data_IF_666844375787
#
_entry.id   IF_666844375787
#
_cell.length_a   1.000
_cell.length_b   1.000
_cell.length_c   1.000
_cell.angle_alpha   90.00
_cell.angle_beta   90.00
_cell.angle_gamma   90.00
#
_symmetry.space_group_name_H-M   'P 1'
#
loop_
_entity.id
_entity.type
_entity.pdbx_description
1 polymer ?
#
# COMPACT_ATOMS: atom_id res chain seq x y z
N UNK A 1 -48.99 -24.95 46.44
CA UNK A 1 -47.70 -23.72 46.71
C UNK A 1 -47.76 -23.37 44.85
N UNK A 2 -47.84 -21.96 44.70
CA UNK A 2 -48.18 -21.72 43.71
C UNK A 2 -46.70 -20.93 42.58
N UNK A 3 -46.57 -21.04 42.29
CA UNK A 3 -45.10 -20.83 41.33
C UNK A 3 -45.10 -19.10 41.18
N UNK A 4 -44.28 -18.39 41.75
CA UNK A 4 -44.14 -16.83 41.71
C UNK A 4 -42.74 -17.14 40.02
N UNK A 5 -43.43 -16.37 39.75
CA UNK A 5 -42.82 -15.56 38.39
C UNK A 5 -42.06 -14.24 38.63
N UNK A 6 -40.81 -14.30 38.42
CA UNK A 6 -40.07 -13.07 38.70
C UNK A 6 -39.23 -12.86 37.61
N UNK A 7 -39.45 -11.59 37.51
CA UNK A 7 -38.65 -10.57 36.07
C UNK A 7 -37.22 -10.90 35.55
N UNK A 8 -36.79 -10.83 34.28
CA UNK A 8 -36.03 -10.40 33.70
C UNK A 8 -35.95 -8.57 33.41
N UNK A 9 -35.32 -8.17 34.17
CA UNK A 9 -34.08 -6.73 33.31
C UNK A 9 -33.35 -7.09 32.15
N UNK A 10 -33.84 -6.44 31.00
CA UNK A 10 -33.19 -6.46 29.77
C UNK A 10 -32.24 -5.25 29.67
N UNK A 11 -30.57 -5.41 30.45
CA UNK A 11 -29.72 -4.88 30.10
C UNK A 11 -29.67 -4.29 28.61
N UNK A 12 -29.47 -3.24 28.90
CA UNK A 12 -28.80 -2.12 27.80
C UNK A 12 -27.59 -2.49 27.49
N UNK A 13 -27.51 -2.97 26.21
CA UNK A 13 -25.91 -2.64 25.89
C UNK A 13 -25.54 -1.08 25.18
N UNK A 14 -25.14 -0.91 26.39
CA UNK A 14 -23.81 0.71 25.85
C UNK A 14 -23.51 0.32 24.95
N UNK A 15 -23.48 0.44 23.53
CA UNK A 15 -22.46 0.72 23.18
C UNK A 15 -21.61 1.71 22.74
N UNK A 16 -20.13 1.31 24.00
CA UNK A 16 -19.23 2.96 23.96
C UNK A 16 -18.77 2.74 22.02
N UNK A 17 -19.37 3.44 21.26
CA UNK A 17 -18.49 3.85 20.37
C UNK A 17 -17.07 4.43 20.20
N UNK A 18 -16.35 3.61 19.31
CA UNK A 18 -14.73 4.42 19.64
C UNK A 18 -14.46 5.76 18.88
N UNK A 19 -14.96 6.53 20.00
CA UNK A 19 -14.50 7.80 19.20
C UNK A 19 -12.82 7.64 18.82
N UNK A 20 -12.59 7.83 17.54
CA UNK A 20 -11.29 8.27 16.71
C UNK A 20 -10.94 9.70 16.85
N UNK A 21 -10.52 10.40 17.99
CA UNK A 21 -9.95 11.60 17.73
C UNK A 21 -9.68 12.18 16.91
N UNK A 22 -10.01 13.10 16.06
CA UNK A 22 -9.79 13.83 14.76
C UNK A 22 -9.02 15.13 15.30
N UNK A 23 -7.50 14.62 15.51
CA UNK A 23 -6.37 15.53 15.76
C UNK A 23 -5.56 14.98 15.36
N UNK A 24 -4.93 15.34 14.14
CA UNK A 24 -3.71 15.98 13.56
C UNK A 24 -3.72 17.07 12.23
N UNK A 25 -3.63 17.57 11.83
CA UNK A 25 -3.68 19.05 10.91
C UNK A 25 -2.47 18.77 9.99
N UNK A 26 -3.02 19.11 8.33
CA UNK A 26 -2.00 19.20 7.75
C UNK A 26 -0.34 18.56 6.95
N UNK A 27 -1.08 16.62 7.27
CA UNK A 27 0.24 16.16 6.60
C UNK A 27 -0.52 15.39 5.10
N UNK A 28 0.01 15.46 3.96
CA UNK A 28 -0.03 14.08 3.08
C UNK A 28 -0.13 13.10 3.25
N UNK A 29 -1.83 13.19 3.48
CA UNK A 29 -2.41 11.91 3.93
C UNK A 29 -2.39 10.68 2.92
N UNK A 30 -1.72 10.42 2.88
CA UNK A 30 -1.01 8.79 2.07
C UNK A 30 -2.17 7.97 1.93
N UNK A 31 -2.70 7.43 0.88
CA UNK A 31 -3.38 6.12 1.02
C UNK A 31 -2.35 5.30 0.79
N UNK A 32 -2.87 3.95 1.82
CA UNK A 32 -1.98 2.17 1.95
C UNK A 32 -3.08 2.10 0.90
N UNK A 33 -2.63 1.18 0.01
CA UNK A 33 -2.62 0.24 -1.07
C UNK A 33 -2.27 -1.23 -0.80
N UNK A 34 -2.52 -2.43 -0.67
CA UNK A 34 -1.74 -3.84 -1.05
C UNK A 34 -1.74 -4.24 -2.56
N UNK A 35 -0.54 -4.88 -2.77
CA UNK A 35 -0.65 -5.18 -3.93
C UNK A 35 -1.23 -6.63 -4.59
N UNK A 36 -1.88 -7.65 -5.18
CA UNK A 36 -2.57 -8.91 -5.40
C UNK A 36 -1.14 -9.82 -4.89
N UNK A 37 -1.51 -10.49 -3.88
CA UNK A 37 -0.90 -11.53 -3.27
C UNK A 37 -1.15 -12.32 -2.87
N UNK A 38 -0.96 -13.96 -2.92
CA UNK A 38 -1.09 -14.92 -2.14
C UNK A 38 -0.95 -15.34 -0.97
N UNK A 39 -1.68 -16.01 -0.08
CA UNK A 39 -1.81 -15.80 1.62
C UNK A 39 -0.14 -16.30 1.96
N UNK A 40 0.93 -17.13 1.24
CA UNK A 40 2.31 -17.29 1.69
C UNK A 40 3.10 -16.69 1.46
N UNK A 41 2.86 -15.43 0.45
CA UNK A 41 3.78 -14.96 -0.72
C UNK A 41 3.87 -13.22 0.39
N UNK A 42 5.04 -13.12 0.55
CA UNK A 42 5.39 -11.68 1.24
C UNK A 42 4.42 -10.54 0.28
N UNK A 43 4.12 -10.00 0.80
CA UNK A 43 2.84 -9.06 0.52
C UNK A 43 3.58 -7.40 0.86
N UNK A 44 3.99 -6.52 -0.22
CA UNK A 44 4.66 -5.49 0.32
C UNK A 44 3.33 -4.42 0.56
N UNK A 45 3.53 -3.49 1.12
CA UNK A 45 2.70 -2.59 1.93
C UNK A 45 3.01 -1.13 0.98
N UNK A 46 2.12 -0.99 0.22
CA UNK A 46 2.52 0.57 -0.72
C UNK A 46 1.73 2.04 -0.33
N UNK A 47 2.48 3.16 -0.13
CA UNK A 47 1.89 4.40 -0.26
C UNK A 47 1.93 5.35 -1.05
N UNK A 48 0.72 5.17 -1.50
CA UNK A 48 1.06 6.63 -2.29
C UNK A 48 0.50 7.99 -2.25
N UNK A 49 1.58 9.05 -1.87
CA UNK A 49 1.76 10.12 -0.78
C UNK A 49 1.69 11.16 -2.42
N UNK A 50 0.85 11.93 -2.71
CA UNK A 50 0.75 12.71 -3.56
C UNK A 50 1.72 14.19 -2.68
N UNK A 51 2.36 14.54 -3.63
CA UNK A 51 3.12 16.15 -3.50
C UNK A 51 2.58 17.31 -3.93
N UNK A 52 2.23 17.77 -2.66
CA UNK A 52 1.59 19.39 -3.24
C UNK A 52 2.50 20.28 -3.61
N UNK A 53 3.76 19.82 -3.43
CA UNK A 53 4.49 21.06 -3.67
C UNK A 53 5.14 20.45 -5.01
N UNK A 54 5.14 19.22 -5.38
CA UNK A 54 6.16 19.10 -6.93
C UNK A 54 4.69 18.18 -7.44
N UNK A 55 3.57 18.72 -7.82
CA UNK A 55 2.96 18.33 -9.06
C UNK A 55 2.80 17.16 -9.62
N UNK A 56 4.42 16.80 -10.32
CA UNK A 56 4.60 16.23 -11.31
C UNK A 56 4.77 15.09 -11.02
N UNK A 57 5.38 14.21 -9.36
CA UNK A 57 5.73 13.66 -8.97
C UNK A 57 4.84 12.87 -7.65
N UNK A 58 4.48 11.57 -7.96
CA UNK A 58 3.94 10.43 -6.59
C UNK A 58 5.40 10.24 -5.95
N UNK A 59 5.02 10.09 -4.12
CA UNK A 59 6.32 9.59 -4.03
C UNK A 59 5.49 8.58 -3.11
N UNK A 60 6.26 7.22 -3.65
CA UNK A 60 5.31 5.62 -3.55
C UNK A 60 6.46 5.32 -2.77
N UNK A 61 5.99 4.83 -0.95
CA UNK A 61 6.60 4.62 -0.09
C UNK A 61 6.29 2.74 -0.15
N UNK A 62 7.40 2.28 0.49
CA UNK A 62 7.30 0.90 0.42
C UNK A 62 7.16 0.59 1.69
N UNK A 63 7.13 -0.92 2.45
CA UNK A 63 7.14 -1.41 3.64
C UNK A 63 7.22 -2.88 3.14
N UNK A 64 8.30 -3.54 3.70
CA UNK A 64 8.30 -5.44 3.53
C UNK A 64 8.54 -5.49 5.13
N UNK A 65 7.50 -6.46 5.35
CA UNK A 65 7.85 -7.58 6.87
C UNK A 65 7.55 -8.18 6.59
N UNK A 66 8.80 -9.03 7.73
CA UNK A 66 9.27 -10.32 7.32
C UNK A 66 9.76 -10.72 8.61
N UNK A 67 9.16 -11.78 8.83
CA UNK A 67 10.02 -12.36 10.63
C UNK A 67 11.31 -12.84 10.42
N UNK A 68 11.87 -12.65 9.50
CA UNK A 68 13.67 -13.13 9.00
C UNK A 68 14.18 -12.76 8.51
N UNK A 69 13.92 -11.89 7.39
CA UNK A 69 14.51 -11.03 6.64
C UNK A 69 14.70 -9.51 6.77
N UNK A 70 15.51 -9.09 6.60
CA UNK A 70 16.38 -7.84 6.08
C UNK A 70 16.46 -7.26 4.84
N UNK A 71 15.40 -6.34 4.40
CA UNK A 71 15.51 -6.00 3.12
C UNK A 71 16.22 -4.94 2.68
N UNK A 72 17.75 -4.71 2.08
CA UNK A 72 18.03 -3.33 1.49
C UNK A 72 17.45 -3.20 0.31
N UNK A 73 16.80 -2.16 0.18
CA UNK A 73 15.62 -1.88 -0.78
C UNK A 73 16.23 -0.99 -1.94
N UNK A 74 16.75 -1.13 -3.52
CA UNK A 74 17.18 -0.63 -4.13
C UNK A 74 16.75 0.01 -5.35
N UNK A 75 15.33 -0.81 -5.49
CA UNK A 75 14.00 0.34 -7.31
C UNK A 75 13.35 -0.77 -6.77
N UNK A 76 12.21 0.02 -7.29
CA UNK A 76 10.98 -0.64 -8.02
C UNK A 76 10.77 -0.39 -9.38
N UNK A 77 10.72 -1.46 -9.81
CA UNK A 77 9.99 -1.30 -11.39
C UNK A 77 8.93 -1.71 -11.80
N UNK A 78 8.05 -0.66 -12.66
CA UNK A 78 6.75 -1.15 -13.10
C UNK A 78 6.99 -1.87 -14.54
N UNK A 79 6.08 -2.74 -14.94
CA UNK A 79 6.18 -3.68 -16.04
C UNK A 79 4.58 -4.33 -16.66
N UNK A 80 4.27 -4.17 -18.12
CA UNK A 80 3.52 -4.88 -18.05
C UNK A 80 4.01 -6.28 -19.38
N UNK A 81 5.22 -6.67 -18.89
CA UNK A 81 6.01 -7.57 -20.01
C UNK A 81 6.75 -7.10 -20.91
N UNK A 82 6.33 -6.39 -21.91
CA UNK A 82 6.90 -4.76 -22.84
C UNK A 82 7.35 -4.12 -22.67
N UNK A 83 7.00 -3.26 -21.69
CA UNK A 83 7.26 -1.78 -21.39
C UNK A 83 7.99 -1.94 -19.73
N UNK A 84 8.82 -1.15 -19.82
CA UNK A 84 8.92 -1.16 -17.84
C UNK A 84 10.20 -0.04 -17.74
N UNK A 85 9.47 0.64 -16.14
CA UNK A 85 9.81 1.89 -15.93
C UNK A 85 11.01 1.55 -14.64
N UNK A 86 12.03 2.36 -14.44
CA UNK A 86 12.50 2.11 -13.46
C UNK A 86 13.12 3.15 -12.73
N UNK A 87 12.78 3.06 -11.28
CA UNK A 87 13.11 3.73 -10.36
C UNK A 87 14.20 3.37 -9.11
N UNK A 88 14.90 4.37 -8.76
CA UNK A 88 15.48 4.01 -7.69
C UNK A 88 15.41 4.74 -6.48
N UNK A 89 15.38 4.45 -5.26
CA UNK A 89 15.11 4.55 -4.00
C UNK A 89 15.88 6.12 -3.35
N UNK A 90 15.02 6.92 -2.88
CA UNK A 90 15.42 8.17 -2.28
C UNK A 90 16.80 8.19 -1.44
N UNK A 91 16.77 7.16 -1.09
CA UNK A 91 18.11 7.09 0.38
C UNK A 91 18.28 5.62 0.94
N UNK A 92 19.20 5.45 1.57
CA UNK A 92 19.20 4.09 2.10
C UNK A 92 17.98 3.39 3.04
N UNK A 93 17.97 2.03 3.06
CA UNK A 93 16.89 1.02 3.21
C UNK A 93 17.37 1.49 5.05
N UNK A 94 15.98 1.68 5.19
CA UNK A 94 15.51 2.10 6.82
C UNK A 94 15.20 0.64 7.43
N UNK A 95 15.38 0.00 8.70
CA UNK A 95 15.20 -1.00 9.35
C UNK A 95 14.94 -0.63 10.42
N UNK A 96 13.62 -1.43 10.96
CA UNK A 96 13.54 -1.24 12.36
C UNK A 96 12.32 -2.92 12.57
N UNK A 97 12.24 -3.00 13.82
CA UNK A 97 11.66 -4.04 14.66
C UNK A 97 10.42 -3.74 14.99
N UNK A 98 8.93 -4.52 14.53
CA UNK A 98 7.45 -3.69 14.79
C UNK A 98 6.69 -4.72 14.85
N UNK A 99 6.03 -5.07 15.48
CA UNK A 99 4.68 -6.44 15.44
C UNK A 99 5.65 -7.58 15.52
N UNK A 100 6.55 -7.98 15.47
CA UNK A 100 7.56 -9.48 15.90
C UNK A 100 8.07 -9.57 14.19
N UNK A 101 8.09 -8.87 13.43
CA UNK A 101 8.47 -8.81 12.17
C UNK A 101 9.76 -7.64 11.61
N UNK A 102 10.42 -8.11 10.75
CA UNK A 102 11.80 -7.00 10.52
C UNK A 102 10.98 -6.13 9.61
N UNK A 103 11.03 -4.86 9.68
CA UNK A 103 10.41 -3.93 8.47
C UNK A 103 11.22 -3.46 7.93
N UNK A 104 11.32 -3.07 6.64
CA UNK A 104 12.74 -2.53 5.93
C UNK A 104 11.93 -1.44 5.32
N UNK A 105 11.95 -0.46 5.23
CA UNK A 105 11.39 0.69 4.66
C UNK A 105 12.02 1.62 3.30
N UNK A 106 11.53 2.04 2.23
CA UNK A 106 11.90 3.22 1.45
C UNK A 106 11.11 3.41 0.46
N UNK A 107 11.41 4.91 -0.47
CA UNK A 107 10.56 5.64 -1.14
C UNK A 107 11.44 5.29 -2.76
N UNK A 108 10.39 5.67 -3.49
CA UNK A 108 10.76 6.09 -4.71
C UNK A 108 9.79 7.55 -5.43
N UNK A 109 10.34 8.52 -6.21
CA UNK A 109 9.31 9.11 -6.65
C UNK A 109 9.29 8.66 -8.09
N UNK A 110 7.86 8.96 -8.63
CA UNK A 110 7.69 7.93 -9.71
C UNK A 110 6.84 9.80 -10.77
N UNK A 111 6.86 9.53 -11.68
CA UNK A 111 5.94 10.78 -12.55
C UNK A 111 4.42 10.23 -12.58
N UNK A 112 3.22 11.35 -12.07
CA UNK A 112 2.31 11.30 -12.03
C UNK A 112 1.48 10.64 -13.38
N UNK A 113 1.85 10.24 -14.18
CA UNK A 113 1.45 10.24 -15.76
C UNK A 113 1.91 8.74 -15.59
N UNK A 114 2.47 8.12 -15.03
CA UNK A 114 3.20 6.56 -15.35
C UNK A 114 2.13 5.50 -15.51
N UNK A 115 1.39 5.38 -14.96
CA UNK A 115 -0.17 4.59 -15.38
C UNK A 115 -0.50 4.60 -16.50
N UNK A 116 -0.43 6.03 -17.31
CA UNK A 116 -0.60 5.69 -18.79
C UNK A 116 -0.17 5.13 -19.52
N UNK A 117 1.76 4.98 -19.32
CA UNK A 117 2.36 4.57 -20.32
C UNK A 117 1.98 2.81 -20.53
N UNK A 118 1.11 2.53 -19.67
CA UNK A 118 0.78 0.71 -19.66
C UNK A 118 -1.13 0.85 -19.95
N UNK A 119 -1.32 2.01 -20.61
CA UNK A 119 -2.72 1.75 -20.93
C UNK A 119 -3.14 0.84 -22.55
N UNK A 120 -4.31 0.17 -21.34
CA UNK A 120 -4.95 -1.18 -22.48
C UNK A 120 -4.06 -2.20 -22.11
N UNK A 121 -2.69 -2.37 -21.42
CA UNK A 121 -1.82 -3.52 -20.60
C UNK A 121 -3.17 -4.32 -19.70
N UNK A 122 -3.62 -5.73 -19.89
CA UNK A 122 -4.27 -6.45 -19.38
C UNK A 122 -3.67 -6.70 -17.69
N UNK A 123 -2.00 -6.90 -17.93
CA UNK A 123 -1.66 -7.15 -16.57
C UNK A 123 -0.58 -6.08 -16.68
N UNK A 124 -0.17 -5.67 -15.08
CA UNK A 124 1.01 -4.48 -14.60
C UNK A 124 1.52 -5.17 -13.65
N UNK A 125 2.62 -5.31 -13.35
CA UNK A 125 3.39 -5.76 -12.00
C UNK A 125 4.15 -4.54 -11.78
N UNK A 126 4.65 -4.62 -10.63
CA UNK A 126 5.68 -4.15 -9.19
C UNK A 126 6.71 -5.09 -8.94
N UNK A 127 7.96 -4.85 -9.12
CA UNK A 127 9.06 -5.45 -8.50
C UNK A 127 9.30 -4.48 -7.80
N UNK A 128 9.77 -4.94 -6.63
CA UNK A 128 10.54 -4.83 -5.43
C UNK A 128 12.11 -5.08 -5.66
N UNK A 129 13.15 -4.90 -6.24
CA UNK A 129 14.52 -5.12 -5.78
C UNK A 129 15.10 -4.94 -4.99
N UNK A 130 15.99 -5.94 -4.43
CA UNK A 130 16.36 -5.75 -2.87
C UNK A 130 17.83 -7.05 -3.11
N UNK A 131 18.51 -6.32 -1.85
CA UNK A 131 19.65 -7.44 -1.83
C UNK A 131 18.84 -9.24 -2.01
N UNK A 132 18.08 -9.56 -1.24
CA UNK A 132 17.68 -10.73 -1.23
C UNK A 132 17.02 -11.36 -2.47
N UNK A 133 17.00 -10.70 -3.49
CA UNK A 133 16.37 -11.06 -4.69
C UNK A 133 15.33 -10.02 -5.46
N UNK A 134 14.41 -10.36 -5.83
CA UNK A 134 13.19 -9.64 -6.57
C UNK A 134 11.76 -10.12 -6.00
N UNK A 135 11.01 -9.18 -5.78
CA UNK A 135 9.70 -9.49 -5.37
C UNK A 135 8.58 -8.59 -5.97
N UNK A 136 7.98 -9.87 -7.11
CA UNK A 136 7.29 -9.07 -7.99
C UNK A 136 6.12 -9.69 -7.46
N UNK A 137 5.24 -8.37 -7.68
CA UNK A 137 3.43 -8.87 -7.39
C UNK A 137 2.89 -8.14 -8.71
N UNK A 138 1.28 -8.38 -8.80
CA UNK A 138 0.59 -8.07 -9.73
C UNK A 138 -0.29 -6.46 -9.03
N UNK A 139 -0.16 -5.13 -9.97
CA UNK A 139 -0.89 -3.97 -9.75
C UNK A 139 -2.62 -4.43 -10.74
N UNK A 140 -2.20 -4.85 -11.49
CA UNK A 140 -3.51 -5.04 -12.35
C UNK A 140 -2.90 -6.49 -12.78
N UNK A 141 -3.96 -7.30 -12.95
CA UNK A 141 -3.80 -8.91 -13.46
C UNK A 141 -5.47 -9.47 -13.98
N UNK A 142 -5.24 -9.96 -15.43
CA UNK A 142 -6.86 -9.86 -15.87
C UNK A 142 -7.59 -8.90 -15.73
N UNK A 143 -7.54 -7.42 -15.92
CA UNK A 143 -8.07 -6.15 -15.47
C UNK A 143 -8.60 -6.30 -14.12
N UNK A 144 -8.47 -6.95 -12.97
CA UNK A 144 -8.07 -6.97 -12.25
C UNK A 144 -7.45 -6.20 -11.07
N UNK A 145 -7.77 -4.81 -10.61
CA UNK A 145 -6.73 -3.60 -9.87
C UNK A 145 -6.83 -3.98 -8.63
N UNK A 146 -5.50 -4.19 -8.18
CA UNK A 146 -5.30 -3.87 -6.69
C UNK A 146 -5.46 -2.51 -6.20
N UNK A 147 -5.71 -2.15 -5.23
CA UNK A 147 -5.79 -1.00 -4.29
C UNK A 147 -4.97 0.30 -4.54
N UNK A 148 -3.43 -0.54 -4.55
CA UNK A 148 -2.63 0.25 -4.84
C UNK A 148 -2.31 0.98 -6.68
N UNK A 149 -3.02 0.13 -7.64
CA UNK A 149 -3.60 1.49 -8.92
C UNK A 149 -4.34 1.99 -8.75
N UNK A 150 -5.33 2.21 -7.92
CA UNK A 150 -5.95 2.87 -8.07
C UNK A 150 -5.68 3.91 -7.19
N UNK A 151 -4.75 4.18 -6.52
CA UNK A 151 -4.20 5.17 -5.73
C UNK A 151 -3.07 5.81 -6.93
N UNK A 152 -2.51 4.65 -7.37
CA UNK A 152 -1.31 5.09 -8.55
C UNK A 152 -2.19 6.07 -9.50
N UNK A 153 -3.55 5.90 -10.15
CA UNK A 153 -4.28 6.27 -10.89
C UNK A 153 -5.32 8.00 -10.72
N UNK A 154 -5.56 7.70 -9.63
CA UNK A 154 -6.47 8.97 -9.18
C UNK A 154 -5.99 10.30 -9.12
N UNK A 155 -4.45 10.53 -9.17
CA UNK A 155 -4.13 12.06 -9.40
C UNK A 155 -3.90 12.30 -11.27
N UNK A 156 -3.49 11.04 -11.85
CA UNK A 156 -4.01 11.23 -13.47
C UNK A 156 -4.76 12.12 -13.79
N UNK A 157 -4.90 13.15 -14.36
CA UNK A 157 -5.16 14.15 -15.09
C UNK A 157 -5.14 13.90 -16.71
N UNK A 158 -5.87 13.47 -17.25
CA UNK A 158 -6.08 13.31 -19.04
C UNK A 158 -5.93 14.40 -18.69
N UNK A 159 -5.51 15.55 -19.94
CA UNK A 159 -5.92 16.70 -20.57
C UNK A 159 -6.83 16.17 -22.04
N UNK A 160 -8.29 16.22 -21.78
CA UNK A 160 -8.72 15.76 -23.32
C UNK A 160 -8.03 16.53 -24.69
#
# INVERSE_FOLDING_TARGET
MIKKLLCIPLGVLLITGCASNPNDATSNVGTQGLLICQPSELCPIVTVVWNETHKDFLKVKLSLNSAYTKYNIEKVVFSDGAKSHSFNVIGPTEIDFAFKANRSRNSVLIPVNLMGDFKGSQNIFMEIHTDQGVITRYILKDNVKAPVFEELTKYYKVSE
#
